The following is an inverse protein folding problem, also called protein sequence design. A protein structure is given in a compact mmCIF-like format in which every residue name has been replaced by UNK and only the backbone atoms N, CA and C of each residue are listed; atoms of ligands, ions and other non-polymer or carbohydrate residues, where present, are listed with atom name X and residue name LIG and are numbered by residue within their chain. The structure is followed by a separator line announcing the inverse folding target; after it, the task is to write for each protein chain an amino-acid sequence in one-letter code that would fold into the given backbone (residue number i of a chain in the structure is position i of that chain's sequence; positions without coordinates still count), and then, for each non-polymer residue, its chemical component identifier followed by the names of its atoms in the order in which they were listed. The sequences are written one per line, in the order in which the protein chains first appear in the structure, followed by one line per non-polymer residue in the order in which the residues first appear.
data_IF_417924209799
#
_entry.id   IF_417924209799
#
_cell.length_a   1.000
_cell.length_b   1.000
_cell.length_c   1.000
_cell.angle_alpha   90.00
_cell.angle_beta   90.00
_cell.angle_gamma   90.00
#
_symmetry.space_group_name_H-M   'P 1'
#
loop_
_entity.id
_entity.type
_entity.pdbx_description
1 polymer ?
#
# COMPACT_ATOMS: atom_id res chain seq x y z
N UNK A 1 -4.94 18.66 -33.42
CA UNK A 1 -5.10 18.42 -31.94
C UNK A 1 -4.40 16.29 -32.08
N UNK A 2 -3.22 16.24 -30.96
CA UNK A 2 -2.23 15.76 -30.87
C UNK A 2 -3.28 14.47 -30.55
N UNK A 3 -2.87 13.02 -31.42
CA UNK A 3 -3.08 11.51 -31.33
C UNK A 3 -3.39 11.26 -29.92
N UNK A 4 -4.15 10.60 -29.94
CA UNK A 4 -4.19 9.64 -28.28
C UNK A 4 -3.16 8.61 -28.37
N UNK A 5 -2.00 8.70 -28.97
CA UNK A 5 -1.13 7.54 -28.88
C UNK A 5 -0.89 7.40 -27.59
N UNK A 6 -1.36 5.96 -27.15
CA UNK A 6 -0.73 5.13 -25.81
C UNK A 6 0.72 5.56 -25.79
N UNK A 7 1.23 6.24 -24.94
CA UNK A 7 2.94 6.87 -24.96
C UNK A 7 3.67 5.66 -24.96
N UNK A 8 4.55 5.15 -26.08
CA UNK A 8 5.10 3.87 -26.22
C UNK A 8 6.00 3.98 -25.37
N UNK A 9 5.53 2.52 -23.89
CA UNK A 9 6.19 2.66 -22.89
C UNK A 9 5.06 1.76 -21.89
N UNK A 10 3.97 2.14 -21.77
CA UNK A 10 3.20 2.32 -21.05
C UNK A 10 2.66 0.46 -21.19
N UNK A 11 1.73 0.10 -19.99
CA UNK A 11 0.79 -1.00 -19.96
C UNK A 11 -0.38 -0.44 -20.85
N UNK A 12 -1.02 -1.06 -21.85
CA UNK A 12 -2.33 -1.22 -22.03
C UNK A 12 -3.55 -0.80 -21.40
N UNK A 13 -4.06 0.35 -21.43
CA UNK A 13 -5.15 0.68 -20.19
C UNK A 13 -5.91 -0.68 -20.15
N UNK A 14 -6.20 -1.42 -19.20
CA UNK A 14 -7.39 -2.25 -19.17
C UNK A 14 -8.79 -1.63 -19.54
N UNK A 15 -9.35 -2.15 -20.25
CA UNK A 15 -10.76 -1.35 -19.88
C UNK A 15 -11.42 -1.85 -18.79
N UNK A 16 -11.60 -0.47 -17.89
CA UNK A 16 -11.91 -0.97 -16.65
C UNK A 16 -13.69 -1.15 -16.69
N UNK A 17 -14.22 -2.31 -16.64
CA UNK A 17 -16.14 -2.20 -16.26
C UNK A 17 -16.49 -1.33 -15.34
N UNK A 18 -17.57 -1.17 -15.19
CA UNK A 18 -18.07 -0.61 -14.03
C UNK A 18 -17.71 -0.65 -13.10
N UNK A 19 -17.32 0.44 -12.01
CA UNK A 19 -16.52 0.09 -10.86
C UNK A 19 -16.93 -1.24 -10.45
N UNK A 20 -15.92 -2.19 -9.45
CA UNK A 20 -16.43 -3.39 -9.05
C UNK A 20 -17.05 -2.84 -7.78
N UNK A 21 -18.07 -3.79 -7.99
CA UNK A 21 -19.20 -3.91 -6.34
C UNK A 21 -18.43 -4.20 -5.30
N UNK A 22 -18.42 -3.14 -4.82
CA UNK A 22 -17.98 -3.45 -3.31
C UNK A 22 -18.71 -4.40 -2.59
N UNK A 23 -17.74 -5.61 -2.26
CA UNK A 23 -18.68 -6.31 -1.52
C UNK A 23 -18.71 -5.34 0.19
N UNK A 24 -19.75 -5.59 0.67
CA UNK A 24 -20.33 -5.07 1.97
C UNK A 24 -19.00 -5.42 3.08
N UNK A 25 -17.50 -4.81 3.55
CA UNK A 25 -16.93 -4.84 4.14
C UNK A 25 -17.10 -3.82 5.52
N UNK A 26 -16.13 -4.38 6.53
CA UNK A 26 -15.65 -3.38 7.52
C UNK A 26 -15.65 -2.05 7.36
N UNK A 27 -16.78 -1.37 8.26
CA UNK A 27 -16.44 0.11 7.90
C UNK A 27 -17.57 0.85 6.61
N UNK A 28 -18.23 0.02 6.02
CA UNK A 28 -19.40 0.60 5.13
C UNK A 28 -18.83 1.49 4.01
N UNK A 29 -17.99 1.43 3.55
CA UNK A 29 -17.33 2.10 2.79
C UNK A 29 -18.34 2.01 0.94
N UNK A 30 -18.56 3.21 0.44
CA UNK A 30 -19.14 3.26 -0.80
C UNK A 30 -18.38 4.09 -1.69
N UNK A 31 -18.63 3.92 -2.90
CA UNK A 31 -17.91 4.30 -3.85
C UNK A 31 -19.18 5.51 -4.45
N UNK A 32 -18.55 6.83 -4.68
CA UNK A 32 -19.42 7.82 -5.34
C UNK A 32 -18.20 8.48 -6.20
N UNK A 33 -19.39 8.87 -7.10
CA UNK A 33 -18.33 9.88 -8.27
C UNK A 33 -18.56 11.04 -7.39
N UNK A 34 -16.94 11.84 -7.91
CA UNK A 34 -16.53 13.14 -7.50
C UNK A 34 -16.06 14.02 -8.54
N UNK A 35 -16.49 15.23 -8.43
CA UNK A 35 -16.07 15.99 -9.34
C UNK A 35 -14.72 16.42 -9.26
N UNK A 36 -13.79 16.72 -10.11
CA UNK A 36 -12.20 17.38 -10.03
C UNK A 36 -12.18 18.53 -8.80
N UNK A 37 -12.88 19.21 -8.95
CA UNK A 37 -13.41 20.67 -8.38
C UNK A 37 -13.03 20.20 -6.36
N UNK A 38 -14.15 19.17 -6.33
CA UNK A 38 -13.81 18.86 -4.55
C UNK A 38 -12.69 18.24 -4.40
N UNK A 39 -12.10 17.71 -5.16
CA UNK A 39 -10.59 17.15 -4.95
C UNK A 39 -9.59 18.23 -4.65
N UNK A 40 -9.64 18.51 -2.89
CA UNK A 40 -9.14 19.70 -2.54
C UNK A 40 -7.33 19.33 -2.48
N UNK A 41 -6.33 20.17 -2.73
CA UNK A 41 -5.05 19.78 -3.14
C UNK A 41 -4.47 19.00 -4.05
N UNK A 42 -5.22 18.57 -4.86
CA UNK A 42 -5.17 17.70 -5.99
C UNK A 42 -4.24 18.16 -7.06
N UNK A 43 -4.32 19.39 -7.53
CA UNK A 43 -3.16 20.26 -8.23
C UNK A 43 -2.11 20.90 -7.38
N UNK A 44 -2.14 20.19 -6.57
CA UNK A 44 -0.72 21.25 -5.27
C UNK A 44 0.54 19.89 -5.66
N UNK A 45 -0.56 18.35 -5.95
CA UNK A 45 0.58 17.75 -5.76
C UNK A 45 1.64 17.10 -7.13
N UNK A 46 3.12 16.81 -6.66
CA UNK A 46 3.43 16.18 -7.85
C UNK A 46 3.39 15.39 -8.45
N UNK A 47 2.20 15.03 -9.46
CA UNK A 47 1.99 13.75 -9.59
C UNK A 47 2.70 13.35 -10.83
N UNK A 48 3.74 14.18 -11.12
CA UNK A 48 4.97 13.24 -11.93
C UNK A 48 5.85 12.13 -11.26
N UNK A 49 5.39 12.45 -9.85
CA UNK A 49 6.34 11.25 -9.55
C UNK A 49 5.34 10.07 -9.15
N UNK A 50 3.83 10.23 -8.75
CA UNK A 50 3.19 9.03 -8.64
C UNK A 50 3.39 8.36 -10.41
N UNK A 51 3.25 9.44 -11.52
CA UNK A 51 3.09 8.62 -12.80
C UNK A 51 4.87 8.07 -13.57
N UNK A 52 5.92 8.26 -12.02
CA UNK A 52 7.66 7.46 -12.30
C UNK A 52 7.19 6.46 -12.03
N UNK A 53 6.30 5.85 -11.06
CA UNK A 53 5.83 4.63 -9.97
C UNK A 53 4.76 4.00 -10.86
N UNK A 54 3.86 4.88 -11.19
CA UNK A 54 3.17 3.48 -12.31
C UNK A 54 3.66 3.42 -13.84
N UNK A 55 4.91 4.04 -14.50
CA UNK A 55 5.30 3.27 -15.08
C UNK A 55 6.57 2.53 -15.02
N UNK A 56 6.89 3.16 -14.22
CA UNK A 56 8.19 1.76 -13.73
C UNK A 56 7.26 0.30 -13.13
N UNK A 57 6.07 0.51 -13.07
CA UNK A 57 4.95 -0.88 -12.35
C UNK A 57 4.56 -1.32 -14.27
N UNK A 58 4.36 -0.37 -15.08
CA UNK A 58 3.88 -0.77 -16.57
C UNK A 58 5.28 -1.43 -16.99
N UNK A 59 6.28 -0.84 -16.82
CA UNK A 59 7.43 -1.79 -17.65
C UNK A 59 8.25 -2.50 -17.30
N UNK A 60 8.26 -3.10 -15.71
CA UNK A 60 8.20 -4.28 -15.45
C UNK A 60 7.39 -5.18 -15.78
N UNK A 61 6.08 -5.45 -15.69
CA UNK A 61 4.82 -6.03 -16.29
C UNK A 61 5.01 -6.24 -17.65
N UNK A 62 5.31 -5.46 -19.01
CA UNK A 62 5.88 -5.79 -20.01
C UNK A 62 6.94 -6.47 -20.25
N UNK A 63 7.84 -6.66 -19.30
CA UNK A 63 9.40 -7.10 -19.73
C UNK A 63 9.45 -7.94 -19.48
N UNK A 64 8.48 -8.99 -18.39
CA UNK A 64 8.45 -9.90 -18.14
C UNK A 64 9.20 -10.37 -16.51
N UNK A 65 9.99 -9.23 -16.35
CA UNK A 65 11.54 -9.08 -15.59
C UNK A 65 10.97 -9.37 -13.73
N UNK A 66 11.88 -10.65 -14.28
CA UNK A 66 12.32 -11.04 -12.81
C UNK A 66 13.14 -9.73 -11.95
N UNK A 67 13.41 -9.62 -10.98
CA UNK A 67 14.28 -8.60 -10.11
C UNK A 67 15.43 -8.01 -10.46
N UNK A 68 16.16 -6.57 -10.09
CA UNK A 68 16.94 -6.08 -10.38
C UNK A 68 18.58 -6.67 -9.76
N UNK A 69 19.58 -6.76 -10.44
CA UNK A 69 21.39 -6.64 -10.37
C UNK A 69 22.21 -5.43 -10.01
N UNK A 70 22.00 -5.49 -8.78
CA UNK A 70 23.62 -5.60 -8.31
C UNK A 70 23.38 -4.69 -6.03
N UNK A 71 23.46 -5.86 -5.56
CA UNK A 71 22.89 -5.28 -4.09
C UNK A 71 22.40 -6.31 -2.77
N UNK A 72 22.09 -6.49 -1.52
CA UNK A 72 21.52 -7.46 -0.78
C UNK A 72 20.63 -6.79 -0.30
N UNK A 73 19.28 -7.21 -0.27
CA UNK A 73 17.65 -6.92 0.35
C UNK A 73 16.78 -8.49 0.49
N UNK A 74 16.03 -8.29 1.51
CA UNK A 74 15.32 -9.27 1.55
C UNK A 74 13.80 -8.78 1.31
N UNK A 75 13.16 -9.82 0.46
CA UNK A 75 11.78 -9.29 -0.21
C UNK A 75 11.11 -10.73 0.20
N UNK A 76 9.61 -10.15 0.29
CA UNK A 76 8.47 -11.45 0.73
C UNK A 76 8.62 -12.27 -0.72
N UNK A 77 8.81 -13.36 -0.96
CA UNK A 77 8.58 -14.65 -1.56
C UNK A 77 7.74 -15.37 -1.80
N UNK A 78 7.07 -16.11 -0.11
CA UNK A 78 6.11 -16.54 -0.49
C UNK A 78 5.05 -16.66 1.07
N UNK A 79 3.89 -17.34 0.59
CA UNK A 79 3.46 -16.41 1.85
C UNK A 79 2.59 -17.83 2.25
N UNK A 80 2.34 -19.35 3.29
CA UNK A 80 1.74 -19.84 3.49
C UNK A 80 0.05 -20.31 4.07
N UNK A 81 -0.03 -19.04 3.03
CA UNK A 81 -1.44 -19.22 2.62
C UNK A 81 -2.30 -18.88 3.99
N UNK A 82 -2.38 -19.58 5.26
CA UNK A 82 -2.90 -19.29 6.10
C UNK A 82 -3.36 -18.01 6.66
N UNK A 83 -4.56 -18.40 7.40
CA UNK A 83 -5.30 -17.04 7.93
C UNK A 83 -4.22 -16.33 8.54
N UNK A 84 -4.41 -14.85 8.29
CA UNK A 84 -3.58 -14.13 9.10
C UNK A 84 -4.50 -13.72 10.90
N UNK A 85 -3.47 -13.26 11.63
CA UNK A 85 -4.34 -13.07 13.15
C UNK A 85 -3.69 -11.90 13.47
N UNK A 86 -4.41 -10.75 13.78
CA UNK A 86 -3.40 -10.21 14.91
C UNK A 86 -3.29 -10.33 16.37
N UNK A 87 -2.32 -10.28 16.61
CA UNK A 87 -1.19 -10.71 17.64
C UNK A 87 -1.70 -9.42 18.88
N UNK A 88 -1.81 -8.16 17.78
CA UNK A 88 -2.04 -7.20 18.88
C UNK A 88 -3.46 -6.85 19.36
N UNK A 89 -4.30 -7.33 18.42
CA UNK A 89 -6.23 -7.67 19.05
C UNK A 89 -6.02 -8.60 20.21
N UNK A 90 -5.48 -9.91 19.94
CA UNK A 90 -5.61 -10.73 20.90
C UNK A 90 -5.16 -10.07 22.21
N UNK A 91 -3.74 -9.94 22.21
CA UNK A 91 -3.20 -8.81 23.58
C UNK A 91 -4.25 -7.54 24.14
N UNK A 92 -5.12 -6.84 23.09
CA UNK A 92 -6.11 -5.63 23.52
C UNK A 92 -7.75 -6.80 24.47
N UNK A 93 -7.96 -7.84 23.23
CA UNK A 93 -9.47 -8.38 23.80
C UNK A 93 -8.95 -9.24 25.08
N UNK A 94 -7.75 -9.32 25.91
CA UNK A 94 -7.35 -10.44 26.79
C UNK A 94 -7.04 -9.38 27.89
N UNK A 95 -6.93 -8.17 27.79
CA UNK A 95 -6.62 -7.63 28.73
C UNK A 95 -4.93 -7.20 29.09
N UNK A 96 -4.34 -7.43 28.51
CA UNK A 96 -2.59 -7.96 28.31
C UNK A 96 -2.19 -6.16 27.94
N UNK A 97 -3.27 -5.67 27.24
CA UNK A 97 -2.71 -4.02 26.64
C UNK A 97 -3.65 -3.37 26.52
N UNK A 98 -3.87 -2.04 27.01
CA UNK A 98 -4.66 -1.21 26.99
C UNK A 98 -5.06 -1.01 25.32
N UNK A 99 -6.13 -0.57 24.75
CA UNK A 99 -6.21 -0.34 23.21
C UNK A 99 -5.79 0.80 23.05
N UNK A 100 -5.56 1.88 24.21
CA UNK A 100 -5.66 3.28 23.71
C UNK A 100 -3.56 3.52 23.95
N UNK A 101 -3.08 2.76 24.33
CA UNK A 101 -1.82 2.64 24.02
C UNK A 101 -1.12 1.64 23.49
N UNK A 102 -1.98 0.48 22.49
CA UNK A 102 -1.41 -0.16 21.76
C UNK A 102 -0.46 0.75 20.47
N UNK A 103 0.34 -0.34 20.32
CA UNK A 103 1.99 0.35 19.12
C UNK A 103 2.28 -0.89 18.91
N UNK A 104 3.11 -0.44 17.70
CA UNK A 104 4.52 -1.30 17.48
C UNK A 104 5.22 -1.89 18.55
N UNK A 105 5.72 -0.38 19.10
CA UNK A 105 6.66 -0.45 19.99
C UNK A 105 5.80 -0.86 21.45
N UNK A 106 5.66 -0.80 21.58
CA UNK A 106 4.22 -1.34 22.97
C UNK A 106 4.43 -2.75 22.76
N UNK A 107 3.95 -3.16 21.53
CA UNK A 107 3.62 -4.96 21.23
C UNK A 107 4.87 -5.71 21.53
N UNK A 108 6.14 -4.70 21.03
CA UNK A 108 7.65 -5.35 21.05
C UNK A 108 7.97 -5.41 22.70
N UNK A 109 8.00 -4.47 22.99
CA UNK A 109 8.40 -4.21 24.44
C UNK A 109 7.50 -5.86 25.25
N UNK A 110 6.26 -5.45 24.88
CA UNK A 110 5.63 -6.56 26.15
C UNK A 110 5.72 -7.92 25.76
N UNK A 111 6.29 -8.83 24.25
CA UNK A 111 6.89 -9.80 23.82
C UNK A 111 8.05 -10.03 24.14
N UNK A 112 9.16 -8.99 24.20
CA UNK A 112 10.25 -9.13 25.01
C UNK A 112 10.22 -9.67 26.59
N UNK A 113 9.83 -8.88 27.53
CA UNK A 113 9.23 -8.87 28.84
C UNK A 113 8.42 -9.99 28.79
N UNK A 114 7.56 -11.16 28.31
CA UNK A 114 6.67 -12.13 28.32
C UNK A 114 7.24 -12.95 27.55
N UNK A 115 8.44 -13.65 27.49
CA UNK A 115 8.41 -14.24 26.45
C UNK A 115 7.85 -15.57 25.93
N UNK A 116 7.68 -16.64 27.29
CA UNK A 116 6.68 -18.06 27.20
C UNK A 116 5.51 -17.50 26.47
N UNK A 117 4.28 -16.60 26.98
CA UNK A 117 3.10 -16.13 26.63
C UNK A 117 2.87 -15.55 24.87
N UNK A 118 4.43 -14.50 25.06
CA UNK A 118 4.93 -14.39 23.97
C UNK A 118 4.74 -15.38 22.26
N UNK A 119 5.59 -16.93 23.28
CA UNK A 119 5.43 -18.20 22.13
C UNK A 119 4.08 -18.07 21.86
N UNK A 120 2.95 -18.49 22.99
CA UNK A 120 1.76 -18.84 22.55
C UNK A 120 0.61 -17.78 21.80
N UNK A 121 1.53 -16.21 21.90
CA UNK A 121 0.16 -15.89 21.13
C UNK A 121 0.84 -15.16 20.04
N UNK A 122 1.96 -15.38 19.41
CA UNK A 122 2.89 -15.37 18.38
C UNK A 122 2.19 -16.72 17.35
N UNK A 123 2.15 -18.06 17.98
CA UNK A 123 1.48 -19.14 17.30
C UNK A 123 0.03 -19.06 16.90
N UNK A 124 -0.78 -18.64 17.58
CA UNK A 124 -1.94 -18.11 17.05
C UNK A 124 -2.36 -17.36 15.63
N UNK A 125 -1.02 -16.21 15.18
CA UNK A 125 -1.08 -16.28 13.84
C UNK A 125 -0.74 -17.30 13.11
N UNK A 126 -1.45 -18.42 12.42
CA UNK A 126 -1.10 -19.56 11.21
C UNK A 126 -0.07 -18.48 10.20
N UNK A 127 -0.86 -17.58 9.72
CA UNK A 127 -0.07 -16.85 8.74
C UNK A 127 1.56 -17.00 8.98
N UNK A 128 2.23 -16.90 7.75
CA UNK A 128 3.51 -17.08 7.59
C UNK A 128 4.40 -16.78 6.53
N UNK A 129 4.96 -15.77 6.81
CA UNK A 129 5.67 -14.98 5.05
C UNK A 129 7.57 -15.67 4.84
N UNK A 130 7.88 -16.25 3.88
CA UNK A 130 9.34 -16.30 3.41
C UNK A 130 9.42 -15.34 2.84
N UNK A 131 11.06 -14.88 3.11
CA UNK A 131 11.86 -14.03 2.79
C UNK A 131 12.77 -14.77 1.71
N UNK A 132 13.20 -14.38 0.66
CA UNK A 132 14.48 -14.37 -0.17
C UNK A 132 14.94 -13.29 -0.22
N UNK A 133 16.30 -13.57 0.00
CA UNK A 133 17.43 -12.77 -0.28
C UNK A 133 17.11 -12.42 -1.85
N UNK A 134 17.61 -10.94 -2.19
CA UNK A 134 17.26 -10.49 -3.56
C UNK A 134 19.00 -10.38 -3.97
N UNK A 135 20.07 -11.55 -4.32
CA UNK A 135 21.07 -10.41 -4.50
C UNK A 135 21.03 -9.87 -5.57
N UNK A 136 20.88 -8.21 -5.51
CA UNK A 136 20.51 -6.98 -6.85
C UNK A 136 20.41 -6.07 -6.29
N UNK A 137 19.43 -5.65 -5.42
CA UNK A 137 18.54 -5.02 -4.35
C UNK A 137 19.34 -3.92 -3.40
N UNK A 138 19.73 -2.84 -3.91
CA UNK A 138 20.47 -1.96 -2.81
C UNK A 138 19.67 -1.53 -1.90
N UNK A 139 19.97 -1.06 -0.52
CA UNK A 139 19.07 -0.84 0.47
C UNK A 139 18.01 0.42 0.10
N UNK A 140 19.15 1.28 -0.52
CA UNK A 140 18.59 2.93 -0.79
C UNK A 140 17.31 2.59 -2.21
N UNK A 141 17.23 1.51 -2.79
CA UNK A 141 16.51 1.10 -3.84
C UNK A 141 15.02 0.92 -3.13
N UNK A 142 14.68 0.59 -2.33
CA UNK A 142 13.40 0.25 -1.16
C UNK A 142 13.33 -0.99 -1.66
N UNK A 143 12.40 -1.95 -0.82
CA UNK A 143 12.07 -3.18 -0.99
C UNK A 143 11.19 -3.35 -2.38
N UNK A 144 11.01 -4.83 -2.55
CA UNK A 144 10.19 -5.16 -3.98
C UNK A 144 8.63 -5.27 -3.06
N UNK A 145 7.49 -4.52 -3.79
CA UNK A 145 6.57 -4.63 -3.72
C UNK A 145 5.94 -5.97 -4.50
N UNK A 146 4.49 -6.54 -3.65
CA UNK A 146 3.86 -7.52 -4.76
C UNK A 146 3.56 -6.61 -6.25
N UNK A 147 3.72 -6.07 -6.49
CA UNK A 147 3.79 -5.54 -8.16
C UNK A 147 4.70 -5.77 -8.94
N UNK A 148 6.52 -6.00 -8.19
CA UNK A 148 7.47 -6.77 -8.49
C UNK A 148 8.36 -5.37 -8.98
N UNK A 149 8.25 -4.18 -8.27
CA UNK A 149 9.18 -3.06 -8.37
C UNK A 149 9.19 -2.41 -7.21
N UNK A 150 10.35 -1.76 -7.11
CA UNK A 150 11.08 -1.42 -5.81
C UNK A 150 9.89 -0.20 -5.28
N UNK A 151 9.54 -0.33 -4.05
CA UNK A 151 8.93 1.09 -3.42
C UNK A 151 9.45 2.55 -3.37
N UNK A 152 9.46 2.91 -3.87
CA UNK A 152 9.62 5.06 -3.87
C UNK A 152 8.99 5.09 -2.38
N UNK A 153 9.67 5.82 -1.58
CA UNK A 153 8.68 6.20 -0.26
C UNK A 153 7.67 7.69 -0.87
N UNK A 154 6.52 7.33 0.15
CA UNK A 154 5.27 8.23 -0.46
C UNK A 154 4.57 8.18 -1.45
N UNK A 155 4.73 7.38 -2.04
CA UNK A 155 4.14 7.15 -3.69
C UNK A 155 2.97 5.46 -3.38
N UNK A 156 3.71 4.76 -3.01
CA UNK A 156 2.94 2.73 -2.96
C UNK A 156 2.17 2.80 -1.90
N UNK A 157 1.44 2.42 -2.59
CA UNK A 157 0.55 1.76 -1.28
C UNK A 157 0.03 0.33 -1.45
N UNK A 158 0.22 -0.46 -0.22
CA UNK A 158 -0.20 -2.00 -0.11
C UNK A 158 -1.81 -1.25 -0.26
N UNK A 159 -2.47 -2.05 -1.10
CA UNK A 159 -4.41 -2.00 -0.97
C UNK A 159 -5.03 -3.71 -1.12
N UNK A 160 -5.96 -3.74 -1.33
CA UNK A 160 -6.83 -4.76 -1.24
C UNK A 160 -7.01 -5.19 -2.61
N UNK A 161 -6.44 -6.18 -3.24
CA UNK A 161 -6.33 -6.39 -4.81
C UNK A 161 -7.58 -7.08 -5.49
N UNK A 162 -7.90 -7.59 -4.17
CA UNK A 162 -9.65 -7.76 -4.96
C UNK A 162 -10.76 -6.38 -5.59
N UNK A 163 -10.83 -5.51 -5.02
CA UNK A 163 -11.75 -3.99 -5.69
C UNK A 163 -10.47 -3.70 -6.18
N UNK A 164 -8.90 -3.42 -5.90
CA UNK A 164 -8.04 -2.69 -6.92
C UNK A 164 -6.65 -3.51 -6.74
N UNK A 165 -6.58 -3.40 -8.35
CA UNK A 165 -5.75 -3.88 -8.91
C UNK A 165 -4.19 -3.25 -8.64
N UNK A 166 -3.06 -4.07 -9.17
CA UNK A 166 -1.94 -3.41 -8.88
C UNK A 166 -2.03 -2.33 -10.30
N UNK A 167 -1.19 -0.96 -9.96
CA UNK A 167 -0.86 -0.02 -10.86
C UNK A 167 -2.40 1.20 -11.06
N UNK A 168 -3.33 0.86 -9.68
CA UNK A 168 -4.67 1.70 -9.77
C UNK A 168 -4.32 2.53 -8.87
N UNK A 169 -4.61 3.92 -9.93
CA UNK A 169 -3.96 5.13 -9.23
C UNK A 169 -5.18 5.62 -8.25
N UNK A 170 -4.56 5.90 -6.60
CA UNK A 170 -5.72 6.08 -5.70
C UNK A 170 -4.55 7.07 -5.00
N UNK A 171 -5.81 8.73 -4.95
CA UNK A 171 -5.32 9.59 -4.63
C UNK A 171 -6.39 9.74 -2.95
N UNK A 172 -5.03 9.78 -2.20
CA UNK A 172 -5.17 10.21 -0.55
C UNK A 172 -5.28 11.11 -0.11
N UNK A 173 -6.21 11.54 0.70
CA UNK A 173 -6.56 12.99 1.69
C UNK A 173 -6.50 12.32 3.05
N UNK A 174 -5.56 12.85 3.69
CA UNK A 174 -5.46 12.66 5.35
C UNK A 174 -4.76 13.72 6.09
N UNK A 175 -4.97 13.76 7.63
CA UNK A 175 -4.44 14.77 8.23
C UNK A 175 -3.02 13.48 8.67
N UNK A 176 -1.79 13.58 8.90
CA UNK A 176 -1.08 12.76 8.90
C UNK A 176 -0.05 13.09 9.60
N UNK A 177 0.84 12.37 10.47
CA UNK A 177 2.21 12.89 11.19
C UNK A 177 3.49 12.48 10.24
N UNK A 178 3.49 12.89 8.78
CA UNK A 178 4.25 12.21 8.23
C UNK A 178 5.64 12.89 7.54
N UNK A 179 5.46 14.40 8.10
CA UNK A 179 6.77 15.24 7.91
C UNK A 179 7.06 15.35 9.41
N UNK A 180 6.47 15.55 10.47
CA UNK A 180 6.84 15.75 11.83
C UNK A 180 5.76 15.31 12.85
N UNK A 181 5.89 14.67 14.14
CA UNK A 181 5.03 14.37 14.86
C UNK A 181 3.29 15.04 14.40
N UNK A 182 3.48 16.19 14.03
CA UNK A 182 2.26 16.53 14.10
C UNK A 182 1.50 16.20 12.64
N UNK A 183 0.12 15.84 13.11
CA UNK A 183 -0.86 15.86 11.78
C UNK A 183 -0.55 17.18 10.87
N UNK A 184 -0.30 16.91 9.81
CA UNK A 184 -0.11 17.88 8.35
C UNK A 184 -0.57 16.88 7.06
N UNK A 185 -1.72 17.99 6.43
CA UNK A 185 -2.29 17.70 5.59
C UNK A 185 -1.36 16.58 4.65
N UNK A 186 -1.90 15.18 4.29
CA UNK A 186 -1.22 14.63 3.66
C UNK A 186 -2.23 14.31 1.87
N UNK A 187 -2.01 15.08 1.05
CA UNK A 187 -2.71 14.73 -0.14
C UNK A 187 -1.93 14.63 -1.29
N UNK A 188 -1.95 13.30 -2.15
CA UNK A 188 -1.09 12.82 -2.79
C UNK A 188 -1.68 12.01 -3.59
N UNK A 189 -1.34 12.18 -5.04
CA UNK A 189 -1.65 10.56 -6.05
C UNK A 189 -0.68 9.45 -5.53
N UNK A 190 -0.95 8.32 -5.52
CA UNK A 190 -0.77 7.66 -4.63
C UNK A 190 -0.78 6.08 -5.82
N UNK A 191 0.06 4.96 -5.79
CA UNK A 191 -0.12 3.81 -6.88
C UNK A 191 0.01 2.80 -6.21
N UNK A 192 -1.36 1.82 -6.28
CA UNK A 192 -1.53 0.70 -5.84
C UNK A 192 -0.20 -0.45 -6.56
N UNK A 193 0.69 -0.77 -5.29
CA UNK A 193 2.02 -1.54 -5.71
C UNK A 193 2.22 -2.75 -4.66
N UNK A 194 1.73 -2.56 -3.97
CA UNK A 194 1.54 -3.75 -3.07
C UNK A 194 0.32 -4.22 -2.07
N UNK A 195 0.54 -5.43 -1.23
CA UNK A 195 -0.22 -6.38 -1.11
C UNK A 195 0.24 -6.70 0.83
N UNK A 196 -0.75 -6.46 1.03
CA UNK A 196 -0.83 -7.01 2.80
C UNK A 196 -1.71 -7.45 3.66
N UNK A 197 -1.31 -8.75 3.75
CA UNK A 197 -2.58 -9.71 4.56
C UNK A 197 -3.66 -9.23 5.83
N UNK A 198 -3.32 -7.77 6.31
CA UNK A 198 -3.99 -7.21 7.17
C UNK A 198 -4.53 -6.11 6.58
N UNK A 199 -4.34 -5.94 4.91
CA UNK A 199 -5.01 -4.60 4.25
C UNK A 199 -5.52 -5.01 3.30
N UNK A 200 -7.45 -5.33 4.35
CA UNK A 200 -8.04 -5.79 3.91
C UNK A 200 -9.32 -4.97 3.18
N UNK A 201 -10.44 -4.78 2.50
CA UNK A 201 -11.65 -3.52 2.14
C UNK A 201 -10.81 -2.52 1.38
N UNK A 202 -11.98 -2.15 0.82
CA UNK A 202 -12.42 -0.64 -0.07
C UNK A 202 -11.67 0.31 0.08
N UNK A 203 -11.55 0.75 0.93
CA UNK A 203 -11.13 1.93 2.16
C UNK A 203 -9.90 1.68 2.92
N UNK A 204 -9.19 0.75 2.64
CA UNK A 204 -8.51 0.66 3.29
C UNK A 204 -6.70 0.60 2.71
N UNK A 205 -5.58 1.47 3.23
CA UNK A 205 -4.39 1.15 2.15
C UNK A 205 -3.33 1.46 3.33
N UNK A 206 -2.05 0.52 3.43
CA UNK A 206 -0.80 0.87 4.18
C UNK A 206 -0.02 1.56 2.88
N UNK A 207 0.43 3.32 3.57
CA UNK A 207 1.51 3.82 2.79
C UNK A 207 3.03 3.48 3.22
N UNK A 208 3.90 3.01 2.33
CA UNK A 208 5.04 3.31 2.06
C UNK A 208 5.99 4.20 2.75
N UNK A 209 6.19 4.39 3.52
CA UNK A 209 7.16 5.36 4.46
C UNK A 209 8.56 5.78 3.92
N UNK A 210 9.33 4.30 3.64
CA UNK A 210 10.42 4.37 3.39
C UNK A 210 11.03 3.22 4.03
N UNK A 211 12.54 2.79 4.19
CA UNK A 211 13.38 2.24 4.93
C UNK A 211 14.43 2.83 6.04
N UNK A 212 14.07 1.91 6.89
CA UNK A 212 15.28 2.12 8.37
C UNK A 212 14.58 2.51 9.33
N UNK A 213 15.08 3.06 9.89
CA UNK A 213 14.40 2.92 11.49
C UNK A 213 13.65 4.53 11.84
N UNK A 214 14.04 5.62 11.02
CA UNK A 214 13.41 6.79 10.33
C UNK A 214 11.76 6.28 10.11
N UNK A 215 11.74 5.88 9.17
CA UNK A 215 10.51 5.35 8.44
C UNK A 215 10.20 4.82 9.53
N UNK A 216 11.06 3.87 10.28
CA UNK A 216 9.70 2.37 10.64
C UNK A 216 8.95 3.36 12.46
N UNK A 217 9.45 4.31 13.02
CA UNK A 217 9.60 4.99 13.95
C UNK A 217 7.99 5.55 13.48
N UNK A 218 7.99 6.57 12.51
CA UNK A 218 7.17 6.99 11.63
C UNK A 218 5.60 5.92 11.18
N UNK A 219 5.78 4.76 11.08
CA UNK A 219 4.86 4.21 10.86
C UNK A 219 4.35 3.54 12.45
N UNK A 220 5.13 3.49 13.45
CA UNK A 220 4.84 3.17 14.51
C UNK A 220 3.05 3.84 15.42
N UNK A 221 2.76 4.67 14.69
CA UNK A 221 1.38 5.62 14.95
C UNK A 221 0.04 5.00 14.38
N UNK A 222 -0.99 5.63 15.51
CA UNK A 222 -2.46 4.49 15.19
C UNK A 222 -2.93 4.57 13.59
N UNK A 223 -3.46 3.44 13.23
CA UNK A 223 -4.51 4.17 11.78
C UNK A 223 -5.12 5.33 12.08
N UNK A 224 -5.04 5.72 11.02
CA UNK A 224 -5.68 7.51 10.82
C UNK A 224 -6.73 7.17 9.69
N UNK A 225 -7.59 8.40 9.49
CA UNK A 225 -8.85 8.08 8.62
C UNK A 225 -8.10 8.91 7.63
N UNK A 226 -8.55 8.69 6.46
CA UNK A 226 -7.96 8.81 5.14
C UNK A 226 -9.21 8.74 4.28
N UNK A 227 -9.54 9.68 3.21
CA UNK A 227 -9.95 9.90 2.16
C UNK A 227 -9.46 9.21 0.79
N UNK A 228 -9.92 8.04 0.13
CA UNK A 228 -9.18 7.31 -0.80
C UNK A 228 -10.24 7.28 -2.07
N UNK A 229 -9.54 8.62 -3.23
CA UNK A 229 -10.14 8.30 -4.47
C UNK A 229 -9.58 7.37 -5.36
N UNK A 230 -10.22 6.94 -5.64
CA UNK A 230 -9.48 5.82 -6.72
C UNK A 230 -9.85 6.82 -8.47
N UNK A 231 -9.03 6.60 -9.00
CA UNK A 231 -8.76 7.01 -10.56
C UNK A 231 -8.96 6.03 -11.45
N UNK A 232 -9.81 5.84 -11.75
CA UNK A 232 -10.19 4.70 -13.03
C UNK A 232 -9.76 5.23 -14.78
N UNK A 233 -9.25 4.60 -15.94
CA UNK A 233 -9.88 5.19 -17.37
C UNK A 233 -10.75 5.21 -17.27
N UNK A 234 -10.59 6.30 -18.01
CA UNK A 234 -11.92 6.47 -18.50
C UNK A 234 -11.84 5.39 -20.03
N UNK A 235 -13.23 4.73 -20.74
CA UNK A 235 -12.51 4.41 -21.64
C UNK A 235 -12.63 5.63 -22.71
N UNK A 236 -11.21 5.02 -23.79
CA UNK A 236 -11.09 5.84 -24.69
C UNK A 236 -12.48 5.85 -25.33
N UNK A 237 -13.81 6.06 -25.57
CA UNK A 237 -14.42 6.20 -26.06
C UNK A 237 -13.57 6.41 -27.96
N UNK A 238 -13.73 5.69 -28.54
CA UNK A 238 -13.24 5.53 -29.96
C UNK A 238 -13.74 6.72 -30.58
N UNK A 239 -12.90 7.46 -31.00
CA UNK A 239 -13.21 8.85 -31.66
C UNK A 239 -14.36 7.98 -32.92
N UNK A 240 -15.76 8.43 -32.89
CA UNK A 240 -16.33 7.74 -33.53
C UNK A 240 -16.00 8.76 -34.88
N UNK A 241 -15.97 7.83 -36.21
CA UNK A 241 -15.56 8.34 -37.46
C UNK A 241 -15.86 9.55 -38.27
#
# INVERSE_FOLDING_TARGET
MPNSQVMPGLCAPRPVGPPPALAAGPGGARLERIAWERLAGFGEDNHRDAFRCFRAFCMARRQGRGPLRLGVAATAAFENRRPYTSIGSILIESGRINPREMSLTRLKAWLRDNRAEAREVMHRNQSYVFFRIEPGLRPEEGPLGNAGVPLTPLRPIAADRSPWPHGTPVFMDAELPWRSDRPEPFRRLMISEDRGLAILGPARADMFFGSGDVAGERVGHRGHAADLVVLLPVEATAAAP
#
